data_IF_038113697833
#
_entry.id   IF_038113697833
#
_cell.length_a   1.000
_cell.length_b   1.000
_cell.length_c   1.000
_cell.angle_alpha   90.00
_cell.angle_beta   90.00
_cell.angle_gamma   90.00
#
_symmetry.space_group_name_H-M   'P 1'
#
loop_
_entity.id
_entity.type
_entity.pdbx_description
1 polymer ?
#
# COMPACT_ATOMS: atom_id res chain seq x y z
N UNK A 1 16.09 13.66 -40.83
CA UNK A 1 15.16 14.00 -39.86
C UNK A 1 14.21 12.81 -40.33
N UNK A 2 13.72 11.81 -39.58
CA UNK A 2 12.61 11.25 -39.91
C UNK A 2 12.05 12.01 -38.47
N UNK A 3 10.94 12.59 -38.62
CA UNK A 3 9.35 12.79 -38.29
C UNK A 3 8.78 12.08 -38.25
N UNK A 4 8.74 11.03 -37.13
CA UNK A 4 7.67 10.02 -37.21
C UNK A 4 6.03 10.41 -36.64
N UNK A 5 5.44 10.95 -37.74
CA UNK A 5 4.11 11.48 -37.32
C UNK A 5 3.05 10.29 -36.78
N UNK A 6 3.28 10.73 -34.97
CA UNK A 6 2.34 9.30 -34.74
C UNK A 6 0.97 10.62 -34.12
N UNK A 7 0.02 10.08 -34.82
CA UNK A 7 -1.14 10.44 -34.86
C UNK A 7 -2.14 9.65 -33.52
N UNK A 8 -2.40 10.23 -32.83
CA UNK A 8 -2.91 9.57 -31.75
C UNK A 8 -3.85 8.98 -31.97
N UNK A 9 -4.13 7.50 -31.66
CA UNK A 9 -5.44 6.87 -31.66
C UNK A 9 -6.38 7.59 -30.41
N UNK A 10 -7.75 6.53 -30.49
CA UNK A 10 -8.58 6.90 -29.44
C UNK A 10 -8.58 6.02 -28.44
N UNK A 11 -7.10 4.47 -28.67
CA UNK A 11 -7.28 3.51 -27.52
C UNK A 11 -5.85 3.87 -27.23
N UNK A 12 -5.71 4.81 -26.96
CA UNK A 12 -4.04 5.13 -26.72
C UNK A 12 -4.45 6.10 -24.99
N UNK A 13 -3.62 5.47 -24.26
CA UNK A 13 -4.03 5.61 -23.12
C UNK A 13 -2.70 6.68 -22.52
N UNK A 14 -3.14 7.73 -21.91
CA UNK A 14 -2.27 8.80 -21.03
C UNK A 14 -2.29 8.31 -19.19
N UNK A 15 -0.92 8.25 -19.02
CA UNK A 15 -0.63 8.16 -16.99
C UNK A 15 -0.86 9.77 -16.99
N UNK A 16 -1.98 10.33 -16.40
CA UNK A 16 -1.89 11.73 -15.95
C UNK A 16 -1.75 12.19 -14.40
N UNK A 17 -1.73 11.11 -14.09
CA UNK A 17 -1.09 11.16 -12.25
C UNK A 17 -0.67 10.05 -11.80
N UNK A 18 0.47 9.73 -10.76
CA UNK A 18 1.04 9.34 -10.10
C UNK A 18 1.40 9.31 -8.96
N UNK A 19 1.26 8.47 -8.09
CA UNK A 19 1.79 8.56 -6.69
C UNK A 19 2.59 7.10 -6.12
N UNK A 20 3.47 7.12 -5.02
CA UNK A 20 4.40 6.43 -5.11
C UNK A 20 4.95 6.33 -3.60
N UNK A 21 5.10 5.32 -2.52
CA UNK A 21 5.68 5.23 -1.25
C UNK A 21 6.64 3.76 -1.42
N UNK A 22 7.31 3.68 -1.28
CA UNK A 22 8.60 2.49 -1.34
C UNK A 22 10.11 3.48 0.13
N UNK A 23 10.53 2.55 0.37
CA UNK A 23 10.89 2.37 0.95
C UNK A 23 12.51 3.88 0.95
N UNK A 24 12.93 4.52 1.53
CA UNK A 24 13.83 5.42 1.29
C UNK A 24 13.02 6.67 0.47
N UNK A 25 11.53 6.49 0.18
CA UNK A 25 11.40 7.52 -0.60
C UNK A 25 9.74 7.41 -0.43
N UNK A 26 9.48 8.85 -0.11
CA UNK A 26 8.02 9.19 -0.08
C UNK A 26 7.94 10.54 -0.62
N UNK A 27 6.81 9.46 -1.80
CA UNK A 27 6.48 10.27 -3.06
C UNK A 27 7.57 10.08 -4.14
N UNK A 28 7.39 10.93 -5.27
CA UNK A 28 7.73 10.45 -6.64
C UNK A 28 9.19 11.53 -7.18
N UNK A 29 9.14 12.63 -5.99
CA UNK A 29 9.99 13.50 -6.37
C UNK A 29 11.26 12.87 -5.75
N UNK A 30 11.26 12.12 -4.99
CA UNK A 30 12.05 11.61 -3.93
C UNK A 30 12.26 9.94 -4.34
N UNK A 31 11.43 9.55 -5.02
CA UNK A 31 11.81 8.45 -5.90
C UNK A 31 12.87 8.40 -6.54
N UNK A 32 12.38 9.22 -7.60
CA UNK A 32 13.39 9.90 -8.91
C UNK A 32 14.61 10.43 -8.74
N UNK A 33 15.03 11.25 -7.44
CA UNK A 33 16.19 11.21 -7.31
C UNK A 33 16.91 10.28 -6.79
N UNK A 34 16.41 9.28 -6.20
CA UNK A 34 16.96 8.07 -5.40
C UNK A 34 17.57 7.23 -6.64
N UNK A 35 16.75 7.26 -7.52
CA UNK A 35 16.99 6.80 -9.03
C UNK A 35 18.23 6.91 -9.70
N UNK A 36 17.56 8.30 -10.19
CA UNK A 36 18.67 9.40 -10.79
C UNK A 36 20.34 9.27 -10.41
N UNK A 37 20.28 9.29 -8.83
CA UNK A 37 21.57 9.52 -7.98
C UNK A 37 22.44 7.99 -7.51
N UNK A 38 21.85 6.85 -7.98
CA UNK A 38 21.62 5.27 -7.69
C UNK A 38 21.62 5.08 -6.15
N UNK A 39 20.86 5.63 -5.21
CA UNK A 39 20.67 5.69 -3.82
C UNK A 39 19.71 4.06 -3.24
N UNK A 40 20.70 3.11 -2.95
CA UNK A 40 20.22 2.00 -2.14
C UNK A 40 19.28 2.21 -1.05
N UNK A 41 18.18 1.53 -0.89
CA UNK A 41 17.31 2.25 -0.01
C UNK A 41 17.22 1.17 1.19
N UNK A 42 18.12 -0.20 0.85
CA UNK A 42 18.26 -1.17 1.26
C UNK A 42 19.05 -1.03 2.48
N UNK A 43 18.82 -1.59 3.78
CA UNK A 43 19.49 -1.39 5.32
C UNK A 43 20.03 -2.87 5.42
N UNK A 44 21.28 -2.91 5.87
CA UNK A 44 22.00 -4.32 6.62
C UNK A 44 21.44 -3.72 7.90
N UNK A 45 20.77 -5.18 8.96
CA UNK A 45 20.98 -5.03 9.90
C UNK A 45 21.93 -5.12 11.21
N UNK A 46 22.19 -4.62 12.41
CA UNK A 46 22.86 -5.08 13.11
C UNK A 46 22.35 -6.18 14.08
N UNK A 47 23.45 -7.30 15.26
CA UNK A 47 22.79 -8.07 15.97
C UNK A 47 21.74 -7.76 16.76
N UNK A 48 21.71 -6.31 17.36
CA UNK A 48 21.21 -5.50 18.60
C UNK A 48 19.81 -5.37 18.09
N UNK A 49 19.86 -4.78 16.33
CA UNK A 49 18.88 -4.44 15.44
C UNK A 49 17.57 -5.63 15.85
N UNK A 50 18.11 -6.92 15.46
CA UNK A 50 17.70 -7.90 14.99
C UNK A 50 17.42 -8.26 16.15
N UNK A 51 17.75 -8.59 17.48
CA UNK A 51 17.23 -9.17 18.48
C UNK A 51 16.18 -7.97 19.13
N UNK A 52 16.46 -6.68 18.92
CA UNK A 52 15.18 -5.75 19.48
C UNK A 52 13.78 -5.96 18.13
N UNK A 53 13.93 -6.43 17.28
CA UNK A 53 12.83 -6.52 16.16
C UNK A 53 12.40 -8.36 16.86
N UNK A 54 13.25 -8.93 17.51
CA UNK A 54 12.29 -9.82 17.93
C UNK A 54 12.98 -11.69 17.31
N UNK A 55 14.33 -11.23 16.30
CA UNK A 55 14.67 -12.04 15.78
C UNK A 55 15.33 -13.60 16.69
N UNK A 56 15.62 -14.38 16.57
CA UNK A 56 16.03 -15.74 17.64
C UNK A 56 17.67 -15.80 16.76
N UNK A 57 18.22 -15.76 18.13
CA UNK A 57 19.88 -16.17 18.20
C UNK A 57 19.98 -17.66 17.08
N UNK A 58 19.02 -18.62 16.60
CA UNK A 58 18.85 -19.77 16.03
C UNK A 58 19.17 -19.49 14.56
N UNK A 59 18.20 -18.03 14.71
CA UNK A 59 18.20 -18.06 13.09
C UNK A 59 18.89 -17.35 12.68
N UNK A 60 19.31 -16.23 13.33
CA UNK A 60 20.64 -15.46 12.80
C UNK A 60 22.24 -16.22 12.61
N UNK A 61 21.74 -17.06 13.19
CA UNK A 61 23.39 -18.13 13.04
C UNK A 61 23.78 -18.62 11.98
N UNK A 62 22.21 -18.74 10.96
CA UNK A 62 22.33 -19.42 9.84
C UNK A 62 23.13 -19.32 9.18
N UNK A 63 23.91 -20.05 8.38
CA UNK A 63 24.91 -19.34 7.35
C UNK A 63 24.14 -18.57 6.26
N UNK A 64 23.04 -18.98 5.74
CA UNK A 64 22.01 -18.54 4.71
C UNK A 64 21.18 -17.37 5.18
N UNK A 65 21.29 -17.14 6.62
CA UNK A 65 21.06 -15.76 7.34
C UNK A 65 21.10 -14.06 6.01
N UNK A 66 20.79 -13.57 6.00
CA UNK A 66 20.82 -12.25 5.53
C UNK A 66 20.10 -11.06 5.65
N UNK A 67 21.02 -9.83 6.77
CA UNK A 67 20.41 -9.55 7.50
C UNK A 67 20.20 -8.00 6.96
N UNK A 68 19.06 -8.16 5.92
CA UNK A 68 18.98 -6.93 4.92
C UNK A 68 17.42 -6.46 4.93
N UNK A 69 17.21 -5.49 5.07
CA UNK A 69 15.65 -5.11 4.96
C UNK A 69 15.45 -3.81 4.40
N UNK A 70 13.67 -3.50 4.10
CA UNK A 70 13.80 -2.38 3.54
C UNK A 70 12.70 -1.61 3.61
N UNK A 71 13.34 -0.85 5.14
CA UNK A 71 12.40 -0.63 6.51
C UNK A 71 11.56 0.69 5.61
N UNK A 72 10.34 0.84 5.65
CA UNK A 72 9.08 1.97 5.74
C UNK A 72 9.02 2.67 6.90
N UNK A 73 9.38 3.31 7.88
CA UNK A 73 9.41 4.03 8.96
C UNK A 73 7.76 4.70 8.72
N UNK A 74 6.80 4.51 9.56
CA UNK A 74 5.63 5.45 9.72
C UNK A 74 4.31 4.45 8.67
N UNK A 75 4.63 3.26 8.61
CA UNK A 75 3.70 2.35 7.63
C UNK A 75 2.49 1.73 8.09
N UNK A 76 2.73 1.86 9.37
CA UNK A 76 1.74 1.82 10.52
C UNK A 76 0.79 3.03 10.52
N UNK A 77 0.99 4.34 10.37
CA UNK A 77 0.23 5.11 10.77
C UNK A 77 -0.69 5.43 9.60
N UNK A 78 -1.74 6.00 9.92
CA UNK A 78 -2.66 6.34 8.91
C UNK A 78 -4.03 7.26 9.37
N UNK A 79 -4.36 8.32 8.46
CA UNK A 79 -5.25 8.97 8.75
C UNK A 79 -6.56 8.67 8.82
N UNK A 80 -7.16 7.97 9.97
CA UNK A 80 -7.94 7.50 9.59
C UNK A 80 -9.43 8.43 9.91
N UNK A 81 -9.20 9.43 10.28
CA UNK A 81 -10.16 10.43 10.52
C UNK A 81 -10.82 10.96 8.98
N UNK A 82 -9.46 11.62 8.15
CA UNK A 82 -9.38 11.65 6.76
C UNK A 82 -10.21 11.01 5.63
N UNK A 83 -10.15 9.80 6.29
CA UNK A 83 -10.89 8.95 4.79
C UNK A 83 -12.26 8.18 5.62
N UNK A 84 -12.43 8.74 7.04
CA UNK A 84 -13.94 8.36 7.49
C UNK A 84 -13.85 7.32 8.19
N UNK A 85 -12.55 6.65 8.98
CA UNK A 85 -12.46 5.41 9.78
C UNK A 85 -12.59 5.88 11.13
N UNK A 86 -13.07 4.99 11.91
CA UNK A 86 -12.98 4.97 12.98
C UNK A 86 -11.65 4.83 13.93
N UNK A 87 -10.89 5.23 14.48
CA UNK A 87 -9.52 4.67 15.49
C UNK A 87 -9.53 3.01 15.75
N UNK A 88 -11.03 2.37 15.87
CA UNK A 88 -10.89 1.20 16.20
C UNK A 88 -10.87 0.62 15.06
N UNK A 89 -11.65 1.24 13.83
CA UNK A 89 -11.42 0.30 12.66
C UNK A 89 -10.23 0.65 11.91
N UNK A 90 -9.55 1.23 11.82
CA UNK A 90 -8.25 1.55 11.45
C UNK A 90 -7.35 0.86 12.09
N UNK A 91 -7.18 0.79 12.95
CA UNK A 91 -6.69 -0.16 13.68
C UNK A 91 -6.76 -1.44 13.41
N UNK A 92 -7.60 -1.98 13.17
CA UNK A 92 -7.81 -4.19 12.08
C UNK A 92 -7.67 -3.92 11.15
N UNK A 93 -7.49 -2.78 10.43
CA UNK A 93 -7.09 -2.77 9.22
C UNK A 93 -5.69 -2.96 7.96
N UNK A 94 -5.44 -3.71 7.19
CA UNK A 94 -4.34 -4.39 7.09
C UNK A 94 -3.79 -2.89 6.24
N UNK A 95 -2.54 -2.39 7.04
CA UNK A 95 -1.60 -0.86 6.42
C UNK A 95 -1.65 -0.95 4.80
N UNK A 96 -1.62 -2.24 4.33
CA UNK A 96 -1.10 -2.35 2.83
C UNK A 96 -2.71 -1.53 2.22
N UNK A 97 -3.94 -1.65 2.92
CA UNK A 97 -5.04 -1.15 2.21
C UNK A 97 -5.19 0.53 3.04
N UNK A 98 -4.41 0.57 4.03
CA UNK A 98 -4.12 2.06 4.81
C UNK A 98 -3.63 3.04 3.78
N UNK A 99 -2.65 2.50 3.37
CA UNK A 99 -1.26 2.55 2.08
C UNK A 99 -2.22 3.21 1.30
N UNK A 100 -2.52 2.00 0.39
CA UNK A 100 -3.36 2.42 -0.94
C UNK A 100 -4.55 3.23 -1.11
N UNK A 101 -5.54 3.51 0.17
CA UNK A 101 -6.08 4.75 0.08
C UNK A 101 -5.33 5.95 -0.26
N UNK A 102 -4.24 6.45 0.45
CA UNK A 102 -3.64 7.60 0.37
C UNK A 102 -2.51 7.17 -0.51
N UNK A 103 -2.49 6.40 -1.39
CA UNK A 103 -1.60 6.31 -2.32
C UNK A 103 -2.12 6.86 -3.91
N UNK A 104 -3.64 6.21 -3.77
CA UNK A 104 -4.41 6.61 -4.57
C UNK A 104 -5.26 8.02 -4.90
N UNK A 105 -5.54 8.36 -3.43
CA UNK A 105 -5.58 10.27 -3.04
C UNK A 105 -4.74 10.68 -3.84
N UNK A 106 -3.69 10.95 -3.26
CA UNK A 106 -2.05 11.56 -3.74
C UNK A 106 -2.28 11.62 -5.25
N UNK A 107 -2.38 10.26 -6.25
CA UNK A 107 -2.45 10.17 -7.32
C UNK A 107 -3.31 10.57 -7.89
N UNK A 108 -4.76 10.88 -7.39
CA UNK A 108 -5.85 12.07 -8.00
C UNK A 108 -5.09 13.09 -7.51
N UNK A 109 -4.85 13.58 -6.45
CA UNK A 109 -4.62 14.95 -6.26
C UNK A 109 -3.30 15.50 -7.14
N UNK A 110 -2.41 14.48 -7.36
CA UNK A 110 -1.16 14.69 -8.74
C UNK A 110 -1.76 15.00 -10.08
N UNK A 111 -2.53 14.11 -10.10
CA UNK A 111 -3.52 14.68 -11.29
C UNK A 111 -4.42 15.50 -11.71
N UNK A 112 -4.51 16.58 -10.73
CA UNK A 112 -5.54 17.43 -10.64
C UNK A 112 -6.79 17.21 -10.27
N UNK A 113 -6.91 15.90 -10.07
CA UNK A 113 -8.31 15.74 -10.45
C UNK A 113 -8.92 14.72 -9.21
N UNK A 114 -9.76 15.43 -7.95
CA UNK A 114 -10.04 14.80 -7.05
C UNK A 114 -11.48 14.39 -7.16
N UNK A 115 -11.64 13.30 -6.50
CA UNK A 115 -12.73 12.74 -6.67
C UNK A 115 -14.19 12.72 -6.79
N UNK A 116 -14.34 13.99 -6.10
CA UNK A 116 -15.85 14.36 -6.60
C UNK A 116 -16.01 15.95 -8.02
N UNK A 117 -14.55 15.88 -8.51
CA UNK A 117 -14.37 16.55 -9.06
C UNK A 117 -14.95 15.74 -11.14
N UNK A 118 -14.59 14.40 -10.56
CA UNK A 118 -14.68 14.05 -11.37
C UNK A 118 -16.33 13.04 -11.88
N UNK A 119 -16.82 14.10 -13.73
CA UNK A 119 -18.00 13.52 -13.79
C UNK A 119 -18.43 11.94 -14.44
N UNK A 120 -17.19 11.11 -14.76
CA UNK A 120 -17.35 9.90 -15.14
C UNK A 120 -17.08 8.98 -14.30
N UNK A 121 -17.25 7.38 -14.78
CA UNK A 121 -17.31 6.41 -14.13
C UNK A 121 -15.35 6.02 -13.86
N UNK A 122 -15.07 5.83 -12.93
CA UNK A 122 -13.75 5.42 -12.47
C UNK A 122 -13.29 4.38 -11.91
N UNK A 123 -12.52 3.78 -12.40
CA UNK A 123 -12.22 2.23 -12.58
C UNK A 123 -11.09 2.06 -11.32
N UNK A 124 -11.08 1.39 -10.46
CA UNK A 124 -10.12 1.13 -9.47
C UNK A 124 -9.55 -0.37 -9.91
N UNK A 125 -8.53 -0.77 -10.21
CA UNK A 125 -7.72 -2.09 -10.38
C UNK A 125 -6.63 -2.44 -9.41
N UNK A 126 -6.60 -3.36 -8.46
CA UNK A 126 -5.38 -2.91 -7.34
C UNK A 126 -4.98 -4.68 -7.09
N UNK A 127 -3.61 -4.94 -6.87
CA UNK A 127 -3.64 -6.27 -5.90
C UNK A 127 -2.23 -5.84 -4.87
N UNK A 128 -2.22 -6.70 -3.87
CA UNK A 128 -1.41 -6.39 -2.91
C UNK A 128 -0.82 -8.09 -2.14
N UNK A 129 0.43 -7.13 -1.87
CA UNK A 129 1.08 -8.74 -0.89
C UNK A 129 0.62 -9.31 -0.20
N UNK A 130 1.24 -10.46 0.51
CA UNK A 130 0.55 -11.69 1.90
C UNK A 130 0.10 -10.65 2.98
N UNK A 131 -1.31 -10.82 3.59
CA UNK A 131 -2.09 -10.04 4.72
C UNK A 131 -1.38 -10.40 6.06
N UNK A 132 0.37 -10.26 5.88
CA UNK A 132 0.92 -10.82 7.27
C UNK A 132 0.43 -9.93 8.56
N UNK A 133 -0.17 -8.56 8.35
CA UNK A 133 -0.88 -8.28 9.73
C UNK A 133 -1.87 -9.20 10.40
N UNK A 134 -2.68 -9.59 9.28
CA UNK A 134 -4.15 -10.58 9.94
C UNK A 134 -3.17 -11.88 10.70
N UNK A 135 -2.12 -12.33 9.99
CA UNK A 135 -2.12 -13.82 10.94
C UNK A 135 -1.00 -13.11 12.02
N UNK A 136 -0.02 -11.63 12.37
CA UNK A 136 0.82 -11.65 13.06
C UNK A 136 0.78 -10.56 13.96
N UNK A 137 -0.47 -9.74 13.64
CA UNK A 137 -0.89 -8.81 14.45
C UNK A 137 -2.48 -9.09 15.30
N UNK A 138 -3.64 -9.45 14.16
CA UNK A 138 -4.95 -9.37 14.62
C UNK A 138 -5.43 -10.70 14.99
N UNK A 139 -4.55 -11.98 14.51
CA UNK A 139 -4.50 -13.70 14.89
C UNK A 139 -3.61 -13.82 16.38
N UNK A 140 -2.76 -12.93 16.84
CA UNK A 140 -2.25 -12.70 18.00
C UNK A 140 -2.46 -12.24 19.05
N UNK A 141 -3.84 -11.18 18.68
CA UNK A 141 -4.37 -10.52 19.98
C UNK A 141 -5.81 -11.65 19.88
N UNK A 142 -6.04 -12.56 21.18
CA UNK A 142 -7.04 -13.18 20.93
C UNK A 142 -8.27 -12.49 21.62
N UNK A 143 -8.35 -11.15 22.32
CA UNK A 143 -9.31 -10.31 23.14
C UNK A 143 -9.76 -9.25 22.26
N UNK A 144 -9.48 -9.23 21.01
CA UNK A 144 -9.62 -8.39 19.85
C UNK A 144 -10.23 -9.82 18.95
N UNK A 145 -9.90 -10.78 18.62
CA UNK A 145 -10.71 -11.74 17.69
C UNK A 145 -11.78 -12.07 18.63
N UNK A 146 -11.92 -12.41 20.01
CA UNK A 146 -13.31 -12.49 20.32
C UNK A 146 -14.10 -11.12 20.77
N UNK A 147 -13.58 -9.96 20.35
CA UNK A 147 -14.33 -8.58 20.96
C UNK A 147 -14.99 -8.56 18.90
N UNK A 148 -14.32 -8.54 18.28
CA UNK A 148 -14.82 -8.16 16.92
C UNK A 148 -15.31 -9.35 16.44
N UNK A 149 -14.53 -10.51 16.53
CA UNK A 149 -14.97 -11.43 15.36
C UNK A 149 -14.19 -11.76 14.01
N UNK A 150 -14.02 -13.52 13.78
CA UNK A 150 -13.02 -13.39 13.21
C UNK A 150 -13.39 -13.24 11.80
N UNK A 151 -14.93 -13.54 11.55
CA UNK A 151 -15.53 -12.83 9.86
C UNK A 151 -15.38 -11.89 9.87
N UNK A 152 -15.41 -10.73 10.69
CA UNK A 152 -15.18 -9.50 10.23
C UNK A 152 -14.29 -8.73 10.07
N UNK A 153 -12.97 -9.40 11.11
CA UNK A 153 -11.47 -9.33 11.26
C UNK A 153 -10.62 -9.67 9.66
N UNK A 154 -11.21 -10.76 9.35
CA UNK A 154 -10.86 -11.26 8.31
C UNK A 154 -11.36 -11.03 6.88
N UNK A 155 -12.52 -11.18 6.48
CA UNK A 155 -13.19 -10.11 5.31
C UNK A 155 -12.64 -9.08 5.30
N UNK A 156 -13.81 -8.45 5.96
CA UNK A 156 -13.65 -6.86 5.44
C UNK A 156 -12.65 -6.20 5.60
N UNK A 157 -11.63 -6.71 6.74
CA UNK A 157 -9.98 -5.95 7.36
C UNK A 157 -9.41 -6.60 6.32
N UNK A 158 -9.03 -7.51 6.07
CA UNK A 158 -7.82 -7.86 5.83
C UNK A 158 -7.70 -8.96 4.53
N UNK A 159 -8.99 -9.53 3.73
CA UNK A 159 -8.67 -10.15 3.06
C UNK A 159 -8.50 -8.82 1.34
N UNK A 160 -7.92 -9.49 0.48
CA UNK A 160 -7.58 -8.87 -0.96
C UNK A 160 -8.43 -8.19 -1.49
N UNK A 161 -9.89 -8.95 -1.27
CA UNK A 161 -11.00 -8.87 -1.91
C UNK A 161 -11.98 -7.31 -1.62
N UNK A 162 -11.11 -6.75 -0.48
CA UNK A 162 -11.73 -5.11 -0.11
C UNK A 162 -10.42 -4.28 -0.57
N UNK A 163 -9.55 -4.10 -1.36
CA UNK A 163 -8.61 -3.92 -1.48
C UNK A 163 -9.18 -2.19 -2.21
N UNK A 164 -9.16 -3.09 -3.93
CA UNK A 164 -9.74 -2.38 -4.84
C UNK A 164 -11.42 -1.32 -4.22
N UNK A 165 -11.93 -2.21 -3.72
CA UNK A 165 -13.87 -1.97 -3.64
C UNK A 165 -13.50 -0.69 -2.17
N UNK A 166 -12.90 -0.93 -1.23
CA UNK A 166 -12.77 0.09 -0.48
C UNK A 166 -12.17 1.77 -0.98
N UNK A 167 -10.91 1.62 -1.40
CA UNK A 167 -11.07 2.69 -2.52
C UNK A 167 -12.60 3.17 -3.62
N UNK A 168 -13.05 2.66 -4.22
CA UNK A 168 -13.85 2.80 -5.04
C UNK A 168 -15.49 3.82 -3.95
N UNK A 169 -15.04 2.69 -2.30
CA UNK A 169 -16.60 2.84 -1.49
C UNK A 169 -16.30 4.83 -0.97
N UNK A 170 -14.49 4.76 -0.72
CA UNK A 170 -14.44 6.36 -0.06
C UNK A 170 -14.16 7.17 -0.65
N UNK A 171 -13.95 6.70 -1.74
CA UNK A 171 -13.58 8.01 -3.27
C UNK A 171 -14.89 8.23 -3.98
N UNK A 172 -16.49 7.63 -3.61
CA UNK A 172 -17.42 7.24 -4.19
C UNK A 172 -17.45 6.86 -5.73
N UNK A 173 -16.13 6.25 -6.16
CA UNK A 173 -16.19 5.86 -7.45
C UNK A 173 -16.58 4.72 -8.10
N UNK A 174 -17.27 4.86 -9.12
CA UNK A 174 -18.36 4.52 -9.75
C UNK A 174 -18.06 3.37 -11.17
N UNK A 175 -16.92 3.39 -11.51
CA UNK A 175 -16.47 2.20 -12.36
C UNK A 175 -16.64 0.92 -11.82
N UNK A 176 -15.31 0.21 -12.92
CA UNK A 176 -15.38 -1.24 -12.28
C UNK A 176 -14.77 -1.47 -11.46
N UNK A 177 -14.47 -2.16 -9.87
CA UNK A 177 -13.35 -2.03 -8.77
C UNK A 177 -13.40 -3.50 -8.87
N UNK A 178 -11.85 -4.04 -9.16
CA UNK A 178 -11.11 -5.43 -9.83
C UNK A 178 -10.13 -5.15 -8.94
N UNK A 179 -9.88 -6.28 -8.05
CA UNK A 179 -9.02 -6.63 -7.43
C UNK A 179 -8.27 -8.01 -8.35
N UNK A 180 -6.87 -7.93 -8.35
CA UNK A 180 -6.09 -9.03 -9.58
C UNK A 180 -4.71 -9.23 -8.94
N UNK A 181 -4.86 -10.83 -9.06
CA UNK A 181 -3.71 -10.94 -8.24
C UNK A 181 -2.64 -11.94 -8.88
N UNK A 182 -1.66 -12.11 -9.46
CA UNK A 182 -0.73 -12.61 -10.33
C UNK A 182 0.18 -13.19 -10.03
N UNK A 183 0.68 -12.84 -8.63
CA UNK A 183 1.74 -13.23 -7.98
C UNK A 183 1.61 -12.71 -6.74
#
# INVERSE_FOLDING_TARGET
MNSTDHSLSRDDIAIVGMSVNVPGAEGIDAYWANLRDGVSALKRLDEAQLRAAGESAERMARPSYVPVTAAMPGYDMFDAEFFGFSPKDAAILDPQHRKFLEVAWEAMEQAGHMPESLSGPVGVYAGCGMGSYFYFNICSNPELVDDVGMFLLRHTGNDKDFLSTRVSHVFDLKGPSINLQTA
#
